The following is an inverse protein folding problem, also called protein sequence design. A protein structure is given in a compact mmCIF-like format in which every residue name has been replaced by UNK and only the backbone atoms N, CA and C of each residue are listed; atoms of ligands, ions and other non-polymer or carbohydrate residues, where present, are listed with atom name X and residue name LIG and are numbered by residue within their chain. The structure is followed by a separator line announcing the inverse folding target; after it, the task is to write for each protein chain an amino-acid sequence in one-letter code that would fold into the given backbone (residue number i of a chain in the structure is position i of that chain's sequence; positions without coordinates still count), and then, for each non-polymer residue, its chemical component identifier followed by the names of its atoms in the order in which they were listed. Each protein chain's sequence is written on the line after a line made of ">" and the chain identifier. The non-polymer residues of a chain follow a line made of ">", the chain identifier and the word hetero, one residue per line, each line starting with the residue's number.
data_IF_559922254693
#
_entry.id   IF_559922254693
#
_cell.length_a   1.000
_cell.length_b   1.000
_cell.length_c   1.000
_cell.angle_alpha   90.00
_cell.angle_beta   90.00
_cell.angle_gamma   90.00
#
_symmetry.space_group_name_H-M   'P 1'
#
loop_
_entity.id
_entity.type
_entity.pdbx_description
1 polymer ?
#
# COMPACT_ATOMS: atom_id res chain seq x y z
N UNK A 1 5.59 -14.62 11.88
CA UNK A 1 6.83 -14.68 11.32
C UNK A 1 6.10 -16.19 10.08
N UNK A 2 6.77 -17.31 10.94
CA UNK A 2 6.20 -18.72 10.41
C UNK A 2 4.95 -18.99 9.00
N UNK A 3 3.92 -18.63 8.95
CA UNK A 3 2.69 -18.39 8.66
C UNK A 3 2.52 -17.79 7.28
N UNK A 4 3.22 -16.46 7.07
CA UNK A 4 3.02 -15.56 6.30
C UNK A 4 3.94 -15.65 5.43
N UNK A 5 3.68 -16.06 3.38
CA UNK A 5 4.67 -16.45 2.69
C UNK A 5 5.58 -14.74 2.46
N UNK A 6 4.84 -13.58 2.85
CA UNK A 6 5.80 -12.68 2.69
C UNK A 6 7.55 -12.98 3.56
N UNK A 7 7.13 -13.69 4.40
CA UNK A 7 8.50 -14.16 5.07
C UNK A 7 9.43 -14.96 4.69
N UNK A 8 9.38 -15.26 3.65
CA UNK A 8 9.73 -16.25 2.46
C UNK A 8 10.98 -14.79 2.09
N UNK A 9 10.62 -13.95 1.33
CA UNK A 9 10.95 -13.10 0.59
C UNK A 9 11.62 -11.20 1.74
N UNK A 10 10.68 -11.30 2.69
CA UNK A 10 10.67 -10.21 3.52
C UNK A 10 11.72 -10.58 5.36
N UNK A 11 12.22 -9.26 5.54
CA UNK A 11 12.64 -9.02 6.61
C UNK A 11 12.12 -8.50 7.46
N UNK A 12 11.22 -8.47 8.68
CA UNK A 12 10.39 -7.41 9.43
C UNK A 12 10.94 -7.82 10.96
N UNK A 13 11.05 -6.44 11.10
CA UNK A 13 11.04 -6.15 12.59
C UNK A 13 10.05 -4.90 13.28
N UNK A 14 9.42 -5.26 14.76
CA UNK A 14 8.14 -3.95 14.90
C UNK A 14 8.64 -3.32 16.18
N UNK A 15 8.62 -2.37 16.31
CA UNK A 15 9.06 -1.68 17.19
C UNK A 15 7.81 -0.57 18.19
N UNK A 16 8.00 -0.30 19.26
CA UNK A 16 7.54 0.68 20.18
C UNK A 16 8.04 1.50 20.60
N UNK A 17 7.42 2.73 20.52
CA UNK A 17 8.52 3.74 21.55
C UNK A 17 7.53 4.28 23.11
N UNK A 18 8.11 4.32 24.17
CA UNK A 18 8.14 4.56 25.40
C UNK A 18 8.11 5.50 25.44
N UNK A 19 7.18 6.19 26.74
CA UNK A 19 7.46 7.89 27.17
C UNK A 19 6.58 7.17 28.86
N UNK A 20 7.47 7.14 29.55
CA UNK A 20 6.78 6.85 31.12
C UNK A 20 6.51 5.95 31.27
N UNK A 21 6.41 4.63 30.69
CA UNK A 21 5.53 3.55 30.34
C UNK A 21 4.75 3.30 29.93
N UNK A 22 4.53 4.28 29.07
CA UNK A 22 3.31 4.39 28.09
C UNK A 22 3.57 4.33 26.58
N UNK A 23 3.11 3.28 25.85
CA UNK A 23 3.13 3.65 24.60
C UNK A 23 2.72 4.82 23.67
N UNK A 24 3.67 5.59 23.42
CA UNK A 24 3.19 6.77 22.17
C UNK A 24 3.67 6.82 21.11
N UNK A 25 4.02 5.37 20.36
CA UNK A 25 4.18 5.15 19.08
C UNK A 25 4.41 3.91 18.48
N UNK A 26 4.73 3.81 17.27
CA UNK A 26 4.76 2.31 16.77
C UNK A 26 5.43 2.72 15.16
N UNK A 27 6.47 1.36 14.81
CA UNK A 27 6.92 1.17 13.34
C UNK A 27 7.26 -0.15 13.20
N UNK A 28 6.96 -0.01 12.23
CA UNK A 28 7.99 -1.53 11.39
C UNK A 28 8.77 -1.36 10.48
N UNK A 29 9.83 -1.79 10.69
CA UNK A 29 10.56 -1.80 10.15
C UNK A 29 10.70 -2.87 9.02
N UNK A 30 10.80 -2.93 7.20
CA UNK A 30 10.61 -4.15 6.58
C UNK A 30 11.78 -3.97 5.45
N UNK A 31 12.29 -5.50 5.13
CA UNK A 31 13.12 -5.32 4.33
C UNK A 31 12.63 -6.19 2.67
N UNK A 32 12.28 -6.02 1.69
CA UNK A 32 11.95 -6.79 0.45
C UNK A 32 12.54 -6.73 -0.20
N UNK A 33 13.66 -7.84 0.14
CA UNK A 33 15.05 -8.59 -1.06
C UNK A 33 14.13 -9.09 -2.28
N UNK A 34 12.89 -9.06 -2.58
CA UNK A 34 12.63 -9.62 -3.77
C UNK A 34 12.51 -8.41 -4.80
N UNK A 35 12.11 -6.99 -3.91
CA UNK A 35 11.88 -6.06 -4.85
C UNK A 35 12.56 -5.40 -4.52
N UNK A 36 14.02 -5.26 -3.42
CA UNK A 36 15.04 -4.66 -4.06
C UNK A 36 15.63 -5.19 -5.28
N UNK A 37 15.97 -6.80 -5.30
CA UNK A 37 16.33 -7.22 -6.51
C UNK A 37 15.94 -6.85 -7.53
N UNK A 38 14.38 -7.10 -7.94
CA UNK A 38 13.88 -6.59 -9.25
C UNK A 38 14.11 -5.13 -9.75
N UNK A 39 14.14 -4.11 -8.56
CA UNK A 39 14.09 -2.86 -9.05
C UNK A 39 15.72 -2.30 -8.72
N UNK A 40 16.90 -3.39 -8.66
CA UNK A 40 18.02 -3.13 -8.44
C UNK A 40 18.64 -1.79 -7.58
N UNK A 41 17.58 -1.73 -5.93
CA UNK A 41 17.66 -1.14 -4.61
C UNK A 41 18.24 -1.46 -3.59
N UNK A 42 18.32 -0.78 -2.48
CA UNK A 42 18.97 -1.05 -1.21
C UNK A 42 17.64 -0.81 -0.36
N UNK A 43 16.42 -0.45 -0.43
CA UNK A 43 15.50 0.11 0.44
C UNK A 43 15.19 -1.02 1.66
N UNK A 44 15.61 -0.26 3.07
CA UNK A 44 14.24 -0.13 4.17
C UNK A 44 12.67 0.35 4.01
N UNK A 45 11.88 -0.70 4.19
CA UNK A 45 10.86 0.15 4.21
C UNK A 45 10.48 0.69 5.66
N UNK A 46 9.84 1.42 6.05
CA UNK A 46 9.00 1.41 7.03
C UNK A 46 7.37 1.34 6.46
N UNK A 47 6.42 0.84 7.82
CA UNK A 47 5.56 0.73 7.06
C UNK A 47 4.53 0.60 9.19
N UNK A 48 3.30 0.76 8.90
CA UNK A 48 2.27 0.29 10.14
C UNK A 48 3.15 1.83 11.32
N UNK A 49 2.82 2.69 10.86
CA UNK A 49 3.64 3.86 11.48
C UNK A 49 2.56 4.39 12.50
N UNK A 50 2.20 4.54 13.33
CA UNK A 50 1.41 5.45 14.02
C UNK A 50 2.76 5.85 15.64
N UNK A 51 1.99 7.33 15.91
CA UNK A 51 2.30 8.17 16.66
C UNK A 51 1.58 9.23 17.03
N UNK A 52 1.75 9.95 18.54
CA UNK A 52 1.29 11.44 18.68
C UNK A 52 1.96 12.41 18.04
N UNK A 53 1.44 13.34 18.16
CA UNK A 53 1.78 14.76 17.29
C UNK A 53 3.10 15.35 18.74
N UNK A 54 4.34 14.66 18.20
CA UNK A 54 5.58 14.64 18.92
C UNK A 54 6.88 14.62 18.35
N UNK A 55 7.14 15.59 17.75
CA UNK A 55 8.29 15.30 17.18
C UNK A 55 9.78 14.37 17.07
N UNK A 56 10.09 14.09 18.58
CA UNK A 56 10.85 13.40 19.35
C UNK A 56 10.10 12.21 19.27
N UNK A 57 9.19 11.45 19.08
CA UNK A 57 8.61 10.00 19.49
C UNK A 57 8.67 9.81 17.72
N UNK A 58 8.17 10.65 16.63
CA UNK A 58 8.41 10.30 15.25
C UNK A 58 10.25 10.23 14.48
N UNK A 59 10.80 11.19 15.45
CA UNK A 59 12.33 10.69 15.01
C UNK A 59 12.97 10.04 15.29
N UNK A 60 12.43 9.14 16.98
CA UNK A 60 13.32 8.11 16.96
C UNK A 60 12.40 6.66 16.30
N UNK A 61 11.26 6.81 15.76
CA UNK A 61 10.99 5.57 15.51
C UNK A 61 11.08 5.80 14.11
N UNK A 62 11.54 7.11 12.80
CA UNK A 62 11.96 6.42 11.52
C UNK A 62 13.63 6.69 11.85
N UNK A 63 14.60 6.77 13.16
CA UNK A 63 15.97 6.80 13.49
C UNK A 63 16.15 5.32 13.56
N UNK A 64 15.58 4.78 14.61
CA UNK A 64 15.39 3.44 14.79
C UNK A 64 14.91 2.21 13.54
N UNK A 65 14.09 2.63 12.74
CA UNK A 65 14.06 2.19 10.77
C UNK A 65 15.60 2.06 10.21
N UNK A 66 15.73 3.46 10.19
CA UNK A 66 17.14 3.58 9.39
C UNK A 66 18.53 2.92 9.92
N UNK A 67 18.41 2.67 11.40
CA UNK A 67 19.69 2.18 11.90
C UNK A 67 19.56 0.50 11.31
N UNK A 68 17.87 0.30 11.68
CA UNK A 68 18.29 -1.18 11.49
C UNK A 68 17.90 -1.77 9.87
N UNK A 69 18.23 -0.95 8.96
CA UNK A 69 18.07 -1.14 8.02
C UNK A 69 19.57 -1.01 7.16
N UNK A 70 20.45 0.08 8.15
CA UNK A 70 21.30 0.53 7.82
C UNK A 70 22.51 -0.42 8.09
N UNK A 71 22.26 -1.23 9.55
CA UNK A 71 22.79 -2.04 9.73
C UNK A 71 23.30 -4.00 8.93
N UNK A 72 21.47 -3.72 7.92
CA UNK A 72 21.20 -4.73 6.96
C UNK A 72 22.04 -4.26 5.32
N UNK A 73 22.68 -3.31 5.43
CA UNK A 73 22.99 -2.98 4.34
C UNK A 73 22.43 -1.99 3.04
N UNK A 74 20.95 -1.96 3.71
CA UNK A 74 20.42 -0.65 3.26
C UNK A 74 20.83 0.65 3.42
N UNK A 75 20.78 1.52 1.64
CA UNK A 75 21.33 2.83 1.99
C UNK A 75 20.26 4.09 1.89
N UNK A 76 18.95 3.06 1.60
CA UNK A 76 18.00 4.38 1.16
C UNK A 76 16.68 3.93 2.22
N UNK A 77 15.62 4.87 2.66
CA UNK A 77 14.39 4.59 3.34
C UNK A 77 13.29 4.99 2.69
N UNK A 78 12.30 4.30 2.60
CA UNK A 78 10.86 4.30 1.77
C UNK A 78 9.91 3.95 2.73
N UNK A 79 8.70 4.78 2.37
CA UNK A 79 7.63 4.74 3.19
C UNK A 79 6.39 5.79 3.06
N UNK A 80 5.16 5.24 3.80
CA UNK A 80 4.83 3.83 4.41
C UNK A 80 4.61 3.21 3.41
N UNK A 81 5.17 1.39 3.33
CA UNK A 81 5.15 0.60 2.71
C UNK A 81 5.03 -0.59 3.37
N UNK A 82 3.82 -1.53 2.70
CA UNK A 82 4.18 -3.06 3.44
C UNK A 82 4.85 -4.05 3.36
N UNK A 83 4.38 -5.46 3.34
CA UNK A 83 4.78 -6.07 3.10
C UNK A 83 5.35 -6.77 1.29
N UNK A 84 4.15 -6.10 1.06
CA UNK A 84 3.00 -6.11 -1.04
C UNK A 84 2.45 -5.27 -0.96
N UNK A 85 2.44 -4.78 -2.36
CA UNK A 85 1.38 -3.44 -2.84
C UNK A 85 -0.45 -3.48 -2.24
N UNK A 86 -0.66 -4.95 -1.82
CA UNK A 86 -1.45 -5.27 -1.27
C UNK A 86 -1.94 -4.60 0.29
N UNK A 87 -0.76 -4.32 0.86
CA UNK A 87 -1.05 -4.08 2.01
C UNK A 87 -1.46 -2.22 1.51
N UNK A 88 -2.26 -1.59 3.17
CA UNK A 88 -2.04 0.00 2.74
C UNK A 88 -0.86 0.63 2.38
N UNK A 89 -0.77 1.25 1.72
CA UNK A 89 0.07 2.32 1.60
C UNK A 89 0.29 3.62 1.53
N UNK A 90 1.04 4.47 1.44
CA UNK A 90 1.11 6.06 1.43
C UNK A 90 0.36 7.08 2.63
N UNK A 91 0.92 7.82 2.64
CA UNK A 91 0.06 8.89 3.50
C UNK A 91 -0.73 9.72 2.74
N UNK A 92 -2.06 10.13 3.76
CA UNK A 92 -3.23 11.28 3.53
C UNK A 92 -2.64 12.47 3.38
N UNK A 93 -2.73 13.24 2.08
CA UNK A 93 -2.08 14.71 2.31
C UNK A 93 -3.04 15.55 2.18
N UNK A 94 -4.27 14.86 1.40
CA UNK A 94 -5.30 15.88 1.06
C UNK A 94 -6.75 14.95 1.32
N UNK A 95 -7.68 15.84 1.65
CA UNK A 95 -8.64 15.22 1.73
C UNK A 95 -9.57 14.63 3.28
N UNK A 96 -8.86 15.43 4.40
CA UNK A 96 -8.98 14.82 5.62
C UNK A 96 -10.64 14.99 6.01
N UNK A 97 -11.17 15.49 4.93
CA UNK A 97 -12.91 15.48 5.09
C UNK A 97 -13.66 14.03 4.42
N UNK A 98 -12.70 13.59 3.79
CA UNK A 98 -13.34 12.18 3.06
C UNK A 98 -13.31 10.67 3.88
N UNK A 99 -14.31 10.06 3.79
CA UNK A 99 -14.12 8.51 3.95
C UNK A 99 -12.67 8.37 3.48
N UNK A 100 -12.06 7.34 4.14
CA UNK A 100 -10.93 6.44 3.37
C UNK A 100 -11.00 5.80 2.59
N UNK A 101 -9.95 5.34 1.27
CA UNK A 101 -10.67 4.30 0.74
C UNK A 101 -10.09 3.23 1.46
N UNK A 102 -10.09 1.74 0.92
CA UNK A 102 -9.34 0.39 1.28
C UNK A 102 -7.48 0.54 0.89
N UNK A 103 -7.53 1.63 0.16
CA UNK A 103 -5.81 1.30 -0.62
C UNK A 103 -4.80 2.01 0.33
N UNK A 104 -4.89 2.89 0.42
CA UNK A 104 -4.66 3.76 1.33
C UNK A 104 -4.37 3.85 2.57
N UNK A 105 -3.57 4.98 3.92
CA UNK A 105 -3.73 4.78 5.19
C UNK A 105 -3.88 5.93 5.33
N UNK A 106 -5.46 5.91 6.33
CA UNK A 106 -5.36 7.16 7.02
C UNK A 106 -4.83 7.60 7.95
N UNK A 107 -4.03 8.73 8.40
CA UNK A 107 -3.61 9.33 9.25
C UNK A 107 -3.95 10.85 9.34
N UNK A 108 -3.66 11.24 10.45
CA UNK A 108 -3.79 12.64 10.99
C UNK A 108 -2.89 13.92 10.20
N UNK A 109 -2.78 14.96 9.86
CA UNK A 109 -2.56 15.88 8.83
C UNK A 109 -1.02 16.30 9.09
N UNK A 110 -0.49 16.27 10.85
CA UNK A 110 1.00 16.23 11.20
C UNK A 110 1.50 14.94 10.69
N UNK A 111 1.62 13.59 10.64
CA UNK A 111 1.86 12.96 9.50
C UNK A 111 3.40 13.00 8.67
N UNK A 112 2.32 13.86 7.69
CA UNK A 112 3.44 14.09 6.43
C UNK A 112 4.10 15.31 6.79
N UNK A 113 3.78 16.36 7.65
CA UNK A 113 5.03 16.92 8.45
C UNK A 113 5.82 16.49 8.94
N UNK A 114 5.79 15.87 9.53
CA UNK A 114 6.72 15.10 10.54
C UNK A 114 7.75 14.52 9.67
N UNK A 115 7.72 13.88 8.64
CA UNK A 115 8.60 13.13 7.82
C UNK A 115 9.24 14.10 7.04
N UNK A 116 8.32 15.23 6.53
CA UNK A 116 8.86 16.37 5.60
C UNK A 116 9.87 17.16 6.59
N UNK A 117 9.77 17.29 7.70
CA UNK A 117 11.00 18.17 8.32
C UNK A 117 12.19 17.40 8.78
N UNK A 118 11.90 15.82 8.72
CA UNK A 118 12.97 14.98 8.46
C UNK A 118 13.99 14.71 7.10
N UNK A 119 13.28 15.58 6.00
CA UNK A 119 14.29 15.85 4.45
C UNK A 119 13.52 14.16 3.93
N UNK A 120 11.83 13.96 4.09
CA UNK A 120 11.60 12.85 3.15
C UNK A 120 10.84 13.85 2.15
N UNK A 121 11.14 13.60 0.94
CA UNK A 121 10.26 13.76 -0.11
C UNK A 121 9.50 12.63 -1.04
N UNK A 122 8.24 13.28 -1.63
CA UNK A 122 7.36 12.35 -2.11
C UNK A 122 7.77 11.77 -3.33
N UNK A 123 7.44 10.66 -3.40
CA UNK A 123 8.26 9.59 -4.37
C UNK A 123 7.12 9.18 -5.53
N UNK A 124 5.84 9.42 -4.98
CA UNK A 124 4.67 8.78 -5.74
C UNK A 124 3.15 9.62 -4.99
N UNK A 125 2.61 10.15 -6.09
CA UNK A 125 0.85 10.87 -5.72
C UNK A 125 -0.51 9.52 -6.08
N UNK A 126 -0.87 9.15 -5.35
CA UNK A 126 -2.33 8.42 -5.34
C UNK A 126 -3.45 9.15 -5.03
N UNK A 127 -4.35 9.42 -6.52
CA UNK A 127 -5.10 10.29 -6.83
C UNK A 127 -6.63 9.67 -6.69
N UNK A 128 -7.33 9.52 -5.71
CA UNK A 128 -8.72 8.95 -5.24
C UNK A 128 -9.97 9.72 -5.57
N UNK A 129 -10.35 9.11 -6.84
CA UNK A 129 -11.69 9.96 -6.78
C UNK A 129 -12.81 9.31 -6.44
N UNK A 130 -13.96 9.81 -5.56
CA UNK A 130 -15.03 9.76 -5.20
C UNK A 130 -16.29 9.78 -6.35
N UNK A 131 -16.92 8.59 -6.62
CA UNK A 131 -17.75 8.88 -7.78
C UNK A 131 -18.96 8.60 -7.82
N UNK A 132 -20.34 9.39 -7.77
CA UNK A 132 -21.58 9.38 -7.64
C UNK A 132 -21.92 8.73 -9.05
N UNK A 133 -22.26 7.46 -8.76
CA UNK A 133 -22.97 6.80 -9.39
C UNK A 133 -24.38 7.09 -10.04
N UNK A 134 -25.49 7.42 -11.28
CA UNK A 134 -26.02 7.86 -11.09
C UNK A 134 -27.24 6.34 -11.07
N UNK A 135 -28.46 6.77 -11.07
CA UNK A 135 -29.82 5.57 -10.84
C UNK A 135 -29.80 5.06 -12.12
N UNK A 136 -29.81 5.71 -13.12
CA UNK A 136 -29.71 4.75 -14.33
C UNK A 136 -28.54 5.27 -15.16
N UNK A 137 -28.13 3.71 -15.70
CA UNK A 137 -26.85 4.33 -16.78
C UNK A 137 -27.61 5.06 -18.07
N UNK A 138 -26.42 5.82 -18.48
CA UNK A 138 -27.28 6.47 -19.80
C UNK A 138 -27.10 5.70 -21.04
N UNK A 139 -28.16 6.29 -21.76
CA UNK A 139 -28.46 5.27 -23.31
C UNK A 139 -26.96 4.78 -24.58
N UNK A 140 -26.15 5.95 -24.30
CA UNK A 140 -24.98 5.76 -24.94
C UNK A 140 -24.30 4.89 -24.34
N UNK A 141 -23.65 4.83 -23.27
CA UNK A 141 -23.13 3.85 -22.53
C UNK A 141 -23.34 2.59 -22.80
N UNK A 142 -24.80 2.31 -22.59
CA UNK A 142 -25.45 0.94 -22.73
C UNK A 142 -25.50 0.52 -24.20
N UNK A 143 -25.76 1.48 -25.09
CA UNK A 143 -25.39 0.96 -26.72
C UNK A 143 -24.22 0.66 -26.96
N UNK A 144 -23.19 1.39 -26.53
CA UNK A 144 -21.80 1.10 -26.78
C UNK A 144 -21.08 -0.07 -25.62
N UNK A 145 -21.63 -0.51 -25.19
CA UNK A 145 -21.34 -1.89 -24.24
C UNK A 145 -21.96 -2.91 -24.74
N UNK A 146 -23.34 -2.72 -25.49
CA UNK A 146 -24.04 -3.73 -26.13
C UNK A 146 -22.89 -4.54 -27.53
N UNK A 147 -22.74 -3.41 -27.94
CA UNK A 147 -21.83 -3.16 -29.16
C UNK A 147 -20.48 -3.86 -28.83
N UNK A 148 -19.68 -3.84 -27.91
CA UNK A 148 -18.59 -4.01 -27.58
C UNK A 148 -18.67 -5.73 -27.07
N UNK A 149 -19.96 -6.07 -26.25
CA UNK A 149 -20.40 -7.31 -26.00
C UNK A 149 -20.23 -8.15 -26.77
N UNK A 150 -21.34 -7.74 -28.19
CA UNK A 150 -21.40 -8.94 -29.53
C UNK A 150 -20.00 -8.67 -30.15
N UNK A 151 -19.53 -7.43 -30.38
CA UNK A 151 -17.93 -7.43 -31.17
C UNK A 151 -17.18 -8.68 -30.69
N UNK A 152 -16.81 -8.78 -29.70
CA UNK A 152 -15.87 -9.62 -28.63
C UNK A 152 -16.36 -10.61 -28.10
N UNK A 153 -17.69 -10.95 -28.35
CA UNK A 153 -18.32 -12.48 -27.98
C UNK A 153 -18.68 -12.17 -26.35
N UNK A 154 -18.20 -11.16 -25.10
CA UNK A 154 -18.28 -11.40 -24.23
C UNK A 154 -19.28 -11.83 -23.15
N UNK A 155 -19.01 -12.66 -22.45
CA UNK A 155 -20.36 -12.69 -21.28
C UNK A 155 -19.97 -12.43 -20.32
N UNK A 156 -21.08 -11.72 -19.60
CA UNK A 156 -21.09 -11.57 -18.01
C UNK A 156 -21.61 -12.76 -17.14
N UNK A 157 -20.13 -12.79 -16.91
CA UNK A 157 -20.48 -14.20 -15.63
C UNK A 157 -21.10 -13.65 -14.23
N UNK A 158 -21.89 -13.91 -13.93
CA UNK A 158 -22.81 -13.68 -12.41
C UNK A 158 -22.24 -14.91 -11.40
N UNK A 159 -21.39 -14.53 -10.54
CA UNK A 159 -21.37 -15.38 -9.19
C UNK A 159 -22.01 -14.83 -8.03
N UNK A 160 -22.16 -15.60 -7.10
CA UNK A 160 -22.42 -15.66 -5.74
C UNK A 160 -21.74 -16.11 -4.92
N UNK A 161 -20.87 -17.20 -5.12
CA UNK A 161 -19.96 -17.71 -4.49
C UNK A 161 -18.32 -17.31 -4.87
N UNK A 162 -17.47 -16.89 -3.68
CA UNK A 162 -16.29 -16.43 -3.76
C UNK A 162 -15.47 -17.85 -4.37
N UNK A 163 -15.67 -18.90 -3.25
CA UNK A 163 -14.86 -20.04 -4.03
C UNK A 163 -15.10 -20.66 -5.26
N UNK A 164 -16.50 -20.24 -5.82
CA UNK A 164 -16.48 -21.02 -7.30
C UNK A 164 -15.81 -19.86 -8.18
N UNK A 165 -15.60 -18.66 -7.53
CA UNK A 165 -14.86 -17.65 -8.40
C UNK A 165 -13.59 -18.07 -8.88
N UNK A 166 -12.89 -18.26 -7.48
CA UNK A 166 -11.42 -18.71 -7.43
C UNK A 166 -10.90 -20.10 -8.04
N UNK A 167 -11.94 -21.01 -7.88
CA UNK A 167 -12.15 -22.29 -8.30
C UNK A 167 -11.92 -21.89 -9.81
N UNK A 168 -13.02 -20.98 -10.69
CA UNK A 168 -12.96 -21.37 -12.25
C UNK A 168 -11.81 -20.65 -12.96
N UNK A 169 -11.84 -19.19 -12.58
CA UNK A 169 -11.02 -18.40 -12.63
C UNK A 169 -9.64 -17.74 -11.89
N UNK A 170 -9.30 -17.87 -10.37
CA UNK A 170 -8.52 -17.40 -9.33
C UNK A 170 -7.04 -17.22 -10.14
N UNK A 171 -6.61 -18.41 -10.73
CA UNK A 171 -5.18 -18.44 -11.19
C UNK A 171 -5.13 -17.63 -11.75
N UNK A 172 -6.19 -17.56 -12.99
CA UNK A 172 -6.05 -16.73 -14.75
C UNK A 172 -5.94 -15.44 -14.32
N UNK A 173 -6.52 -14.93 -13.32
CA UNK A 173 -7.44 -13.09 -12.81
C UNK A 173 -5.83 -12.94 -12.06
N UNK A 174 -5.28 -14.05 -11.52
CA UNK A 174 -4.11 -13.33 -10.81
C UNK A 174 -2.80 -13.14 -11.50
N UNK A 175 -2.79 -14.16 -12.92
CA UNK A 175 -1.76 -14.06 -14.23
C UNK A 175 -1.84 -13.20 -14.70
N UNK A 176 -3.44 -12.88 -15.47
CA UNK A 176 -3.31 -11.24 -15.81
C UNK A 176 -3.51 -10.06 -15.36
N UNK A 177 -3.67 -10.04 -13.59
CA UNK A 177 -3.03 -9.08 -12.89
C UNK A 177 -1.79 -8.80 -13.16
N UNK A 178 -0.81 -9.64 -12.88
CA UNK A 178 0.60 -9.99 -12.55
C UNK A 178 1.10 -9.51 -14.30
N UNK A 179 0.68 -9.76 -15.00
CA UNK A 179 1.10 -9.43 -16.42
C UNK A 179 0.81 -7.97 -17.10
N UNK A 180 -0.58 -7.10 -16.70
CA UNK A 180 -0.73 -6.04 -16.51
C UNK A 180 -0.49 -4.90 -15.89
N UNK A 181 0.03 -5.26 -14.37
CA UNK A 181 0.95 -4.12 -13.38
C UNK A 181 2.46 -4.57 -13.50
N UNK A 182 2.82 -5.23 -14.27
CA UNK A 182 4.16 -5.54 -13.77
C UNK A 182 5.00 -4.42 -14.41
N UNK A 183 4.15 -3.20 -15.08
CA UNK A 183 5.35 -2.31 -15.49
C UNK A 183 4.87 -0.96 -14.70
N UNK A 184 3.62 -1.31 -13.24
CA UNK A 184 3.56 0.10 -12.89
C UNK A 184 4.86 0.10 -11.42
N UNK A 185 4.43 0.59 -10.31
CA UNK A 185 4.86 1.31 -9.88
C UNK A 185 4.54 0.46 -8.09
N UNK A 186 5.55 -0.17 -7.67
CA UNK A 186 5.13 -1.31 -6.22
C UNK A 186 6.74 -2.60 -6.96
#
# INVERSE_FOLDING_TARGET
>A
KKKNAAFEFCEADYFLAYREGKIVGRVAAIINHKANQTWNKKEVRFGWIDFIDDAEVSDALIRTVEEWGKERGMTHIQGPLGFTDFDAEGMLIEGFDQLSTMATIYNYPYYPQHLERMGFEKDADWVEYKIYIPDAIPDKHKRISDLIQRKYNLKVKKYTSAKKIAQDYGQAIFELMNEAYQPLYG
#
